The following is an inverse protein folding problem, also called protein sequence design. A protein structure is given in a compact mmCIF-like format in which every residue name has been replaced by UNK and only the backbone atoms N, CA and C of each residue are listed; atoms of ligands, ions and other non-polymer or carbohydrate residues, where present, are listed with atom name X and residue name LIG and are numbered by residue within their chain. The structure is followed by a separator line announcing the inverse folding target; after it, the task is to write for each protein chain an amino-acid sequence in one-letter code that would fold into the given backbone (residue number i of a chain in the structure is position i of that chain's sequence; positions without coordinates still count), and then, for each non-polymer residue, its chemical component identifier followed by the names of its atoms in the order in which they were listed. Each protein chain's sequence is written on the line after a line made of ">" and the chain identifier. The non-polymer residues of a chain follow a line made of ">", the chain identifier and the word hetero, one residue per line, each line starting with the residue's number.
data_IF_953917509775
#
_entry.id   IF_953917509775
#
_cell.length_a   1.000
_cell.length_b   1.000
_cell.length_c   1.000
_cell.angle_alpha   90.00
_cell.angle_beta   90.00
_cell.angle_gamma   90.00
#
_symmetry.space_group_name_H-M   'P 1'
#
loop_
_entity.id
_entity.type
_entity.pdbx_description
1 polymer ?
#
# COMPACT_ATOMS: atom_id res chain seq x y z
N UNK A 1 -13.47 -10.50 26.77
CA UNK A 1 -12.64 -9.55 25.91
C UNK A 1 -11.51 -9.80 25.29
N UNK A 2 -11.74 -8.28 24.26
CA UNK A 2 -10.39 -8.24 23.20
C UNK A 2 -9.02 -7.65 23.96
N UNK A 3 -8.33 -8.48 23.28
CA UNK A 3 -6.63 -8.24 24.18
C UNK A 3 -6.39 -6.51 24.06
N UNK A 4 -6.13 -6.29 24.79
CA UNK A 4 -5.25 -4.71 25.34
C UNK A 4 -4.17 -4.25 23.66
N UNK A 5 -4.69 -3.14 23.00
CA UNK A 5 -4.35 -2.73 21.41
C UNK A 5 -2.61 -2.54 21.95
N UNK A 6 -1.44 -2.79 21.20
CA UNK A 6 -0.58 -1.86 21.51
C UNK A 6 0.00 -0.83 21.17
N UNK A 7 -1.24 -0.48 20.39
CA UNK A 7 -1.74 0.55 19.67
C UNK A 7 -2.35 1.30 20.27
N UNK A 8 -2.36 2.71 21.53
CA UNK A 8 -3.13 2.88 22.30
C UNK A 8 -4.16 3.84 21.18
N UNK A 9 -4.03 4.87 20.28
CA UNK A 9 -4.44 5.28 19.38
C UNK A 9 -4.20 4.76 17.72
N UNK A 10 -4.88 4.15 17.38
CA UNK A 10 -4.76 3.66 16.08
C UNK A 10 -4.52 5.37 14.64
N UNK A 11 -5.64 6.05 15.12
CA UNK A 11 -5.35 7.45 14.48
C UNK A 11 -4.21 7.94 14.20
N UNK A 12 -3.44 7.97 14.81
CA UNK A 12 -2.26 8.77 14.79
C UNK A 12 -1.59 7.21 13.73
N UNK A 13 -1.70 6.23 13.17
CA UNK A 13 -1.02 5.95 12.48
C UNK A 13 -1.56 5.46 10.66
N UNK A 14 -3.21 5.43 10.84
CA UNK A 14 -3.36 5.41 10.04
C UNK A 14 -4.84 5.86 10.36
N UNK A 15 -5.28 6.65 8.97
CA UNK A 15 -6.55 7.78 8.69
C UNK A 15 -7.08 7.43 7.16
N UNK A 16 -8.74 7.66 7.54
CA UNK A 16 -9.63 7.51 6.39
C UNK A 16 -9.82 8.93 6.42
N UNK A 17 -9.68 9.73 5.39
CA UNK A 17 -10.26 10.96 5.35
C UNK A 17 -11.35 11.40 4.20
N UNK A 18 -12.35 11.82 4.25
CA UNK A 18 -12.76 11.97 2.94
C UNK A 18 -13.30 13.52 2.82
N UNK A 19 -13.05 14.16 1.75
CA UNK A 19 -13.23 15.20 1.03
C UNK A 19 -13.81 15.39 -0.37
N UNK A 20 -13.80 16.57 -0.53
CA UNK A 20 -14.74 17.41 -1.67
C UNK A 20 -13.37 18.07 -2.64
N UNK A 21 -13.39 17.63 -4.22
CA UNK A 21 -12.74 18.39 -4.97
C UNK A 21 -13.28 19.86 -5.44
N UNK A 22 -12.16 20.90 -5.19
CA UNK A 22 -12.68 22.09 -5.47
C UNK A 22 -11.97 22.79 -6.70
N UNK A 23 -11.28 21.48 -7.28
CA UNK A 23 -11.04 22.22 -9.06
C UNK A 23 -9.18 22.88 -8.57
N UNK A 24 -9.36 23.42 -7.97
CA UNK A 24 -8.02 24.64 -7.61
C UNK A 24 -6.50 24.18 -7.62
N UNK A 25 -6.23 24.83 -9.21
CA UNK A 25 -4.55 24.56 -9.52
C UNK A 25 -3.78 24.89 -8.31
N UNK A 26 -2.34 24.43 -8.32
CA UNK A 26 -1.49 24.42 -7.33
C UNK A 26 -1.26 25.96 -7.13
N UNK A 27 -0.86 26.59 -8.04
CA UNK A 27 -0.84 28.10 -8.36
C UNK A 27 -1.16 28.97 -7.73
N UNK A 28 -2.63 28.39 -7.42
CA UNK A 28 -4.05 29.25 -6.41
C UNK A 28 -4.25 28.49 -5.41
N UNK A 29 -3.44 27.89 -4.34
CA UNK A 29 -3.56 27.11 -3.20
C UNK A 29 -3.84 25.90 -3.34
N UNK A 30 -4.37 25.39 -4.56
CA UNK A 30 -4.42 24.02 -4.56
C UNK A 30 -5.97 23.68 -3.54
N UNK A 31 -6.05 22.32 -2.82
CA UNK A 31 -6.90 21.63 -2.58
C UNK A 31 -6.39 21.02 -1.34
N UNK A 32 -5.85 21.78 0.09
CA UNK A 32 -5.73 21.61 1.75
C UNK A 32 -6.60 20.22 2.16
N UNK A 33 -6.15 18.60 2.36
CA UNK A 33 -7.11 17.71 3.06
C UNK A 33 -6.51 17.98 4.21
N UNK A 34 -7.11 18.09 5.20
CA UNK A 34 -6.81 18.18 6.93
C UNK A 34 -7.78 16.67 7.05
N UNK A 35 -6.48 16.05 8.29
CA UNK A 35 -6.51 14.95 8.73
C UNK A 35 -8.12 15.57 10.13
N UNK A 36 -9.21 14.67 10.37
CA UNK A 36 -10.29 15.03 11.20
C UNK A 36 -10.25 13.95 12.28
N UNK A 37 -9.49 12.91 12.68
CA UNK A 37 -9.50 11.82 13.39
C UNK A 37 -8.83 12.44 14.88
N UNK A 38 -8.56 11.75 16.20
CA UNK A 38 -8.22 11.84 17.22
C UNK A 38 -6.95 12.37 17.24
N UNK A 39 -6.07 11.94 16.57
CA UNK A 39 -4.50 12.20 16.05
C UNK A 39 -4.29 12.91 14.93
N UNK A 40 -3.12 14.27 15.00
CA UNK A 40 -2.78 14.28 13.39
C UNK A 40 -1.10 13.87 13.08
N UNK A 41 -1.14 13.50 11.61
CA UNK A 41 0.58 13.27 11.54
C UNK A 41 0.59 13.96 9.80
N UNK A 42 2.33 13.71 9.89
CA UNK A 42 2.18 13.33 8.26
C UNK A 42 2.18 12.56 7.76
N UNK A 43 1.44 12.49 6.77
CA UNK A 43 1.04 10.81 5.33
C UNK A 43 2.31 10.53 5.12
N UNK A 44 2.60 9.27 4.75
CA UNK A 44 3.76 9.25 4.20
C UNK A 44 3.61 8.22 2.97
N UNK A 45 2.17 7.92 3.23
CA UNK A 45 1.71 6.86 2.25
C UNK A 45 0.38 7.30 2.12
N UNK A 46 -0.68 7.88 0.78
CA UNK A 46 -1.54 8.40 0.45
C UNK A 46 -2.03 7.34 -0.52
N UNK A 47 -2.99 6.52 -0.73
CA UNK A 47 -4.00 5.93 -1.20
C UNK A 47 -5.57 6.50 -1.55
N UNK A 48 -5.26 7.49 -2.70
CA UNK A 48 -6.59 7.86 -2.96
C UNK A 48 -7.60 7.65 -3.76
N UNK A 49 -9.07 7.38 -4.11
CA UNK A 49 -10.06 7.25 -4.74
C UNK A 49 -11.19 8.21 -4.85
N UNK A 50 -11.78 8.52 -6.01
CA UNK A 50 -12.87 9.29 -6.27
C UNK A 50 -13.95 8.66 -6.17
N UNK A 51 -14.74 8.95 -5.35
CA UNK A 51 -15.88 8.38 -4.74
C UNK A 51 -17.49 8.28 -5.33
N UNK A 52 -17.30 9.13 -6.70
CA UNK A 52 -18.44 10.23 -7.41
C UNK A 52 -18.14 9.67 -8.88
N UNK A 53 -16.94 9.83 -9.11
CA UNK A 53 -16.80 9.70 -10.95
C UNK A 53 -15.53 8.54 -11.06
N UNK A 54 -15.77 7.74 -12.16
CA UNK A 54 -14.97 6.87 -12.73
C UNK A 54 -13.59 6.99 -12.93
N UNK A 55 -12.46 7.28 -11.61
CA UNK A 55 -11.30 7.50 -12.17
C UNK A 55 -9.85 6.35 -11.21
N UNK A 56 -8.89 6.03 -11.99
CA UNK A 56 -8.09 5.25 -11.24
C UNK A 56 -7.46 5.45 -9.76
N UNK A 57 -7.38 4.67 -8.80
CA UNK A 57 -6.40 4.76 -8.06
C UNK A 57 -5.45 5.58 -8.02
N UNK A 58 -5.32 6.70 -7.15
CA UNK A 58 -3.64 7.60 -7.04
C UNK A 58 -2.82 7.24 -5.90
N UNK A 59 -2.14 6.37 -5.87
CA UNK A 59 -1.13 6.21 -4.83
C UNK A 59 0.42 7.30 -4.95
N UNK A 60 0.45 7.91 -3.74
CA UNK A 60 1.68 8.57 -3.67
C UNK A 60 2.47 8.47 -2.17
N UNK A 61 3.61 8.59 -2.28
CA UNK A 61 4.31 8.20 -0.97
C UNK A 61 5.87 9.19 -1.21
N UNK A 62 6.08 9.21 0.94
CA UNK A 62 6.99 10.59 1.03
C UNK A 62 8.45 9.97 0.87
N UNK A 63 9.12 8.73 -0.05
CA UNK A 63 10.15 8.08 -0.55
C UNK A 63 10.62 8.28 -2.08
N UNK A 64 8.83 8.64 -2.85
CA UNK A 64 9.47 8.82 -3.92
C UNK A 64 9.54 10.17 -4.36
N UNK A 65 8.76 10.94 -3.21
CA UNK A 65 8.44 12.41 -3.58
C UNK A 65 7.33 12.78 -3.98
N UNK A 66 6.74 14.26 -3.74
CA UNK A 66 5.29 14.71 -4.41
C UNK A 66 5.23 14.36 -6.00
N UNK A 67 4.09 14.61 -6.05
CA UNK A 67 4.14 14.61 -8.02
C UNK A 67 4.33 13.06 -8.41
N UNK A 68 4.60 12.15 -7.38
CA UNK A 68 4.71 10.65 -8.14
C UNK A 68 3.87 9.80 -8.17
N UNK A 69 3.31 9.73 -8.88
CA UNK A 69 2.30 9.21 -8.78
C UNK A 69 2.06 7.88 -9.25
N UNK A 70 1.81 6.67 -8.71
CA UNK A 70 1.68 5.73 -9.19
C UNK A 70 0.09 5.10 -9.09
N UNK A 71 -0.78 4.47 -10.14
CA UNK A 71 -1.98 3.93 -9.70
C UNK A 71 -1.87 2.46 -9.70
N UNK A 72 -3.41 2.34 -9.60
CA UNK A 72 -3.37 0.80 -9.59
C UNK A 72 -3.63 0.16 -10.98
N UNK A 73 -4.24 0.79 -11.78
CA UNK A 73 -4.16 0.57 -13.43
C UNK A 73 -3.40 1.24 -14.52
N UNK A 74 -2.82 2.14 -13.80
CA UNK A 74 -1.70 2.97 -14.79
C UNK A 74 -0.58 2.14 -15.10
N UNK A 75 0.36 2.04 -16.35
CA UNK A 75 1.35 1.60 -16.78
C UNK A 75 2.08 1.42 -15.85
N UNK A 76 2.75 3.04 -15.56
CA UNK A 76 4.47 3.15 -15.12
C UNK A 76 3.84 4.77 -14.42
N UNK A 77 4.83 4.74 -13.35
CA UNK A 77 5.12 6.07 -12.53
C UNK A 77 4.98 7.61 -13.21
N UNK A 78 3.46 7.88 -13.22
CA UNK A 78 3.88 9.33 -13.80
C UNK A 78 4.05 10.53 -12.68
N UNK A 79 4.47 12.22 -13.19
CA UNK A 79 4.67 12.99 -13.26
C UNK A 79 3.86 13.86 -13.35
N UNK A 80 2.86 14.30 -11.75
CA UNK A 80 1.79 14.90 -11.69
C UNK A 80 1.76 16.77 -10.94
N UNK A 81 2.26 17.72 -11.89
CA UNK A 81 2.46 18.52 -11.13
C UNK A 81 1.47 18.82 -10.43
N UNK A 82 0.12 18.74 -10.77
CA UNK A 82 -1.32 19.07 -10.11
C UNK A 82 -2.07 17.88 -9.19
N UNK A 83 -1.55 16.96 -9.12
CA UNK A 83 -1.21 15.57 -8.03
C UNK A 83 -1.04 15.97 -7.31
N UNK A 84 -0.82 15.07 -6.50
CA UNK A 84 -0.02 15.30 -4.48
C UNK A 84 1.22 15.94 -4.55
N UNK A 85 0.76 17.35 -4.29
CA UNK A 85 1.90 18.18 -4.17
C UNK A 85 2.60 18.69 -2.84
N UNK A 86 1.85 18.30 -1.62
CA UNK A 86 2.54 18.70 -0.56
C UNK A 86 2.46 17.44 0.71
N UNK A 87 2.92 16.73 1.38
CA UNK A 87 3.11 16.41 2.66
C UNK A 87 2.96 16.92 3.76
N UNK A 88 1.96 17.32 4.22
CA UNK A 88 1.46 18.12 5.55
C UNK A 88 1.46 17.33 6.72
N UNK A 89 1.88 18.21 8.13
CA UNK A 89 1.95 17.53 9.18
C UNK A 89 0.89 17.25 9.52
N UNK A 90 -0.54 17.62 8.99
CA UNK A 90 -2.12 16.71 9.43
C UNK A 90 -2.29 16.37 8.50
N UNK A 91 -1.99 15.95 7.00
CA UNK A 91 -2.84 15.81 6.07
C UNK A 91 -1.50 16.01 4.76
N UNK A 92 -2.29 16.33 3.80
CA UNK A 92 -1.77 16.35 2.22
C UNK A 92 -2.69 17.86 1.58
N UNK A 93 -1.80 18.16 0.47
CA UNK A 93 -2.37 19.27 -0.42
C UNK A 93 -2.25 18.75 -1.88
N UNK A 94 -3.41 18.96 -2.79
CA UNK A 94 -3.50 18.43 -4.20
C UNK A 94 -3.73 19.72 -4.89
N UNK A 95 -3.57 19.36 -5.92
CA UNK A 95 -3.43 20.43 -7.14
C UNK A 95 -4.75 20.33 -8.18
N UNK A 96 -4.89 20.49 -9.34
CA UNK A 96 -6.03 20.74 -10.11
C UNK A 96 -6.50 19.28 -11.13
N UNK A 97 -5.40 18.08 -10.81
CA UNK A 97 -5.54 16.66 -11.52
C UNK A 97 -7.00 16.38 -11.43
N UNK A 98 -7.78 15.52 -11.85
CA UNK A 98 -9.03 14.84 -12.41
C UNK A 98 -8.83 14.20 -11.44
N UNK A 99 -8.13 12.86 -11.02
CA UNK A 99 -7.90 11.87 -10.70
C UNK A 99 -8.37 11.95 -9.29
N UNK A 100 -8.08 13.30 -8.51
CA UNK A 100 -7.73 13.61 -6.96
C UNK A 100 -8.59 14.89 -6.77
N UNK A 101 -8.70 15.77 -7.26
CA UNK A 101 -9.36 16.98 -7.25
C UNK A 101 -10.35 18.13 -8.19
N UNK A 102 -11.31 17.15 -8.87
CA UNK A 102 -12.28 17.38 -10.22
C UNK A 102 -13.59 18.02 -9.19
N UNK A 103 -13.75 19.44 -9.52
CA UNK A 103 -14.43 20.19 -8.74
C UNK A 103 -16.23 19.80 -8.58
N UNK A 104 -16.17 19.40 -6.89
CA UNK A 104 -17.53 19.28 -6.37
C UNK A 104 -17.39 17.60 -6.57
N UNK A 105 -16.67 16.86 -6.85
CA UNK A 105 -16.38 15.33 -6.84
C UNK A 105 -16.14 14.96 -5.40
N UNK A 106 -16.40 13.79 -5.16
CA UNK A 106 -15.95 13.24 -3.70
C UNK A 106 -15.16 12.58 -3.56
N UNK A 107 -14.42 12.00 -2.36
CA UNK A 107 -12.86 11.43 -2.26
C UNK A 107 -12.96 10.72 -0.86
N UNK A 108 -12.05 9.76 -1.29
CA UNK A 108 -12.22 9.00 -0.09
C UNK A 108 -10.55 8.61 -0.07
N UNK A 109 -9.35 8.95 1.17
CA UNK A 109 -7.94 8.80 1.32
C UNK A 109 -7.69 8.38 2.38
N UNK A 110 -6.96 7.24 2.29
CA UNK A 110 -6.26 6.44 3.21
C UNK A 110 -4.78 6.80 3.03
N UNK A 111 -4.78 7.41 4.35
CA UNK A 111 -3.59 7.83 4.77
C UNK A 111 -2.86 7.10 5.52
N UNK A 112 -1.25 6.53 5.77
CA UNK A 112 -0.17 5.87 6.39
C UNK A 112 0.81 6.83 7.40
N UNK A 113 1.36 6.92 8.67
CA UNK A 113 3.03 7.01 8.74
C UNK A 113 3.42 6.25 8.27
N UNK A 114 4.62 6.33 7.99
CA UNK A 114 5.92 5.77 8.24
C UNK A 114 7.34 6.51 8.97
N UNK A 115 8.00 7.02 7.75
CA UNK A 115 9.08 7.75 8.47
C UNK A 115 9.70 8.97 7.47
N UNK A 116 9.09 9.79 6.72
CA UNK A 116 9.09 10.39 5.65
C UNK A 116 10.05 10.10 4.63
N UNK A 117 10.96 10.66 4.26
CA UNK A 117 11.68 10.51 2.92
C UNK A 117 12.44 9.00 2.81
N UNK A 118 12.81 9.04 3.65
CA UNK A 118 13.15 7.24 4.14
C UNK A 118 14.85 7.40 4.43
N UNK A 119 15.53 6.63 4.52
CA UNK A 119 16.78 6.59 4.52
C UNK A 119 17.49 5.35 4.10
N UNK A 120 18.75 4.89 3.69
CA UNK A 120 19.65 3.82 2.96
C UNK A 120 18.93 2.62 4.31
N UNK A 121 19.02 1.14 3.48
CA UNK A 121 18.82 0.28 4.39
C UNK A 121 19.10 -1.20 3.59
N UNK A 122 20.53 -1.36 3.98
CA UNK A 122 21.25 -2.42 3.89
C UNK A 122 21.59 -3.80 4.44
N UNK A 123 20.38 -4.38 5.15
CA UNK A 123 19.99 -5.41 5.13
C UNK A 123 19.55 -6.26 4.23
N UNK A 124 19.27 -6.15 2.66
CA UNK A 124 18.95 -7.05 1.81
C UNK A 124 20.28 -7.21 1.39
N UNK A 125 20.43 -8.10 0.23
CA UNK A 125 21.68 -7.93 -0.85
C UNK A 125 21.73 -6.86 -1.44
N UNK A 126 20.42 -6.25 -2.30
CA UNK A 126 20.43 -4.76 -2.42
C UNK A 126 20.06 -4.14 -2.19
N UNK A 127 20.58 -2.87 -1.76
CA UNK A 127 20.51 -1.55 -1.13
C UNK A 127 19.41 -1.27 -1.46
N UNK A 128 18.49 -0.59 -0.49
CA UNK A 128 16.83 0.05 -0.53
C UNK A 128 17.21 1.48 0.14
N UNK A 129 15.86 2.13 -0.26
CA UNK A 129 15.67 3.09 0.68
C UNK A 129 14.35 3.19 1.55
N UNK A 130 14.39 3.13 2.64
CA UNK A 130 12.94 2.26 3.44
C UNK A 130 12.80 3.90 4.38
N UNK A 131 11.04 4.06 4.54
CA UNK A 131 10.87 4.72 5.50
C UNK A 131 9.83 3.79 6.04
N UNK A 132 10.16 3.59 7.48
CA UNK A 132 9.55 2.86 8.82
C UNK A 132 8.95 3.15 9.31
N UNK A 133 7.15 2.54 9.97
CA UNK A 133 7.11 2.75 11.07
C UNK A 133 7.26 1.78 11.72
N UNK A 134 7.55 0.93 12.98
CA UNK A 134 7.61 -0.26 13.26
C UNK A 134 6.71 -0.48 14.45
N UNK A 135 6.01 1.12 14.64
CA UNK A 135 5.41 0.00 16.20
C UNK A 135 3.97 0.11 14.54
N UNK A 136 3.49 0.69 13.69
CA UNK A 136 2.23 0.34 13.18
C UNK A 136 2.50 -0.66 12.16
N UNK A 137 3.88 -0.99 12.01
CA UNK A 137 4.04 -2.78 11.10
C UNK A 137 3.99 -1.67 9.28
N UNK A 138 4.38 -0.43 8.92
CA UNK A 138 4.18 -0.21 8.35
C UNK A 138 5.67 0.28 7.00
N UNK A 139 5.97 0.27 6.12
CA UNK A 139 6.78 1.13 5.50
C UNK A 139 6.65 0.74 4.10
N UNK A 140 7.34 2.00 3.10
CA UNK A 140 7.45 2.09 2.19
C UNK A 140 8.69 1.88 1.50
N UNK A 141 9.32 1.32 0.64
CA UNK A 141 10.68 0.71 0.15
C UNK A 141 11.22 1.26 -1.00
N UNK A 142 11.66 1.49 -1.57
CA UNK A 142 12.26 1.77 -3.18
C UNK A 142 13.87 1.37 -3.37
N UNK A 143 13.72 0.42 -4.71
CA UNK A 143 15.36 -0.43 -5.02
C UNK A 143 15.13 -0.34 -6.16
N UNK A 144 15.91 -0.41 -6.63
CA UNK A 144 16.16 -0.83 -8.19
C UNK A 144 16.94 -2.49 -8.45
N UNK A 145 15.49 -3.36 -9.26
CA UNK A 145 15.93 -4.79 -9.59
C UNK A 145 17.25 -4.68 -10.12
N UNK A 146 17.54 -6.31 -9.82
CA UNK A 146 18.47 -6.85 -10.57
C UNK A 146 18.68 -7.90 -11.70
N UNK A 147 17.44 -8.06 -11.48
CA UNK A 147 17.16 -9.38 -12.74
C UNK A 147 17.36 -10.78 -12.54
N UNK A 148 17.86 -11.27 -11.15
CA UNK A 148 19.04 -11.92 -10.37
C UNK A 148 18.09 -12.25 -8.94
N UNK A 149 17.82 -13.47 -8.72
CA UNK A 149 17.30 -13.43 -7.39
C UNK A 149 18.63 -13.03 -6.18
N UNK A 150 17.19 -12.32 -5.18
CA UNK A 150 18.07 -11.51 -3.93
C UNK A 150 17.14 -10.87 -3.15
N UNK A 151 17.83 -10.24 -1.96
CA UNK A 151 16.98 -10.00 -1.09
C UNK A 151 16.93 -8.30 -1.02
N UNK A 152 15.61 -7.83 -0.42
CA UNK A 152 15.31 -6.19 -0.03
C UNK A 152 15.12 -6.33 1.75
N UNK A 153 15.66 -5.02 2.41
CA UNK A 153 15.41 -4.77 3.43
C UNK A 153 14.20 -3.91 3.26
N UNK A 154 13.06 -4.02 4.53
CA UNK A 154 12.13 -3.34 4.59
C UNK A 154 11.56 -2.59 5.91
N UNK A 155 12.71 -2.89 6.64
CA UNK A 155 12.93 -1.98 8.11
C UNK A 155 12.02 -2.06 8.91
N UNK A 156 10.91 -3.05 8.81
CA UNK A 156 10.05 -3.53 9.34
C UNK A 156 10.23 -3.78 11.11
N UNK A 157 10.88 -4.76 11.30
CA UNK A 157 11.51 -5.47 12.42
C UNK A 157 10.42 -6.59 12.54
N UNK A 158 9.69 -6.54 11.87
CA UNK A 158 8.64 -7.85 11.78
C UNK A 158 8.22 -8.33 10.67
N UNK A 159 7.99 -9.54 10.48
CA UNK A 159 7.76 -10.57 9.34
C UNK A 159 6.31 -9.76 8.32
N UNK A 160 6.19 -9.47 7.50
CA UNK A 160 5.50 -8.80 6.31
C UNK A 160 4.67 -9.52 6.18
N UNK A 161 3.17 -9.30 5.99
CA UNK A 161 2.14 -10.39 5.83
C UNK A 161 1.58 -9.78 4.65
N UNK A 162 1.69 -8.49 3.98
CA UNK A 162 1.19 -8.09 2.80
C UNK A 162 2.35 -7.41 2.07
N UNK A 163 2.75 -7.54 1.13
CA UNK A 163 3.76 -6.53 0.28
C UNK A 163 3.29 -6.35 -1.29
N UNK A 164 3.52 -5.20 -1.75
CA UNK A 164 2.60 -5.00 -3.07
C UNK A 164 3.76 -3.87 -3.42
N UNK A 165 4.10 -4.76 -4.50
CA UNK A 165 5.60 -4.48 -5.13
C UNK A 165 4.77 -3.51 -7.20
N UNK A 166 5.15 -2.71 -7.44
CA UNK A 166 4.93 -2.31 -8.49
C UNK A 166 6.30 -1.34 -10.08
N UNK A 167 6.68 -1.72 -10.52
CA UNK A 167 7.76 -1.21 -11.17
C UNK A 167 7.23 0.26 -11.71
N UNK A 168 8.31 1.20 -11.68
CA UNK A 168 8.08 2.79 -11.64
C UNK A 168 8.39 3.11 -13.00
N UNK A 169 8.95 2.12 -13.64
CA UNK A 169 9.92 2.87 -15.08
C UNK A 169 9.53 1.71 -16.26
N UNK A 170 8.77 0.33 -15.54
CA UNK A 170 8.68 -0.42 -16.51
C UNK A 170 7.31 -0.68 -16.53
N UNK A 171 6.88 -1.08 -17.57
CA UNK A 171 4.86 -1.56 -18.17
C UNK A 171 4.97 -3.14 -17.32
N UNK A 172 4.48 -3.13 -16.14
CA UNK A 172 4.09 -4.44 -15.82
C UNK A 172 2.53 -4.30 -14.49
N UNK A 173 2.23 -5.67 -14.71
CA UNK A 173 1.24 -5.81 -13.20
C UNK A 173 2.10 -5.27 -11.75
N UNK A 174 1.00 -4.82 -11.09
CA UNK A 174 1.40 -5.47 -9.75
C UNK A 174 1.53 -6.73 -9.08
N UNK A 175 2.92 -6.98 -8.25
CA UNK A 175 3.55 -8.42 -7.52
C UNK A 175 2.74 -8.16 -6.23
N UNK A 176 2.01 -9.02 -5.57
CA UNK A 176 1.47 -8.93 -4.21
C UNK A 176 1.88 -10.37 -3.72
N UNK A 177 2.90 -10.17 -2.54
CA UNK A 177 2.68 -11.41 -1.33
C UNK A 177 2.00 -11.72 -0.63
N UNK A 178 1.67 -13.12 -0.79
CA UNK A 178 0.36 -13.31 0.41
C UNK A 178 0.86 -14.08 1.33
N UNK A 179 1.16 -13.33 1.93
CA UNK A 179 1.88 -13.92 3.35
C UNK A 179 1.54 -15.36 4.10
N UNK A 180 2.39 -15.55 5.28
CA UNK A 180 2.11 -17.04 5.59
C UNK A 180 1.09 -16.93 6.38
N UNK A 181 0.19 -16.00 7.32
CA UNK A 181 -0.86 -15.53 7.90
C UNK A 181 -2.22 -16.40 6.84
N UNK A 182 -1.94 -15.64 5.94
CA UNK A 182 -3.14 -15.86 4.52
C UNK A 182 -2.78 -17.51 4.44
N UNK A 183 -1.85 -18.35 4.48
CA UNK A 183 -1.59 -19.78 4.28
C UNK A 183 -0.77 -19.87 3.26
N UNK A 184 -0.14 -18.46 2.54
CA UNK A 184 0.55 -19.00 1.29
C UNK A 184 2.06 -18.83 1.33
N UNK A 185 2.47 -17.60 1.20
CA UNK A 185 3.83 -17.53 1.66
C UNK A 185 4.80 -17.03 0.15
N UNK A 186 5.83 -17.70 0.35
CA UNK A 186 6.82 -17.16 -0.97
C UNK A 186 6.88 -17.80 -2.00
N UNK A 187 6.20 -18.98 -2.09
CA UNK A 187 5.65 -20.15 -2.75
C UNK A 187 4.63 -19.54 -3.69
N UNK A 188 4.06 -18.61 -3.01
CA UNK A 188 2.72 -18.01 -4.35
C UNK A 188 2.71 -16.17 -4.56
N UNK A 189 1.87 -15.96 -5.44
CA UNK A 189 1.62 -14.62 -5.76
C UNK A 189 -0.10 -14.11 -5.88
N UNK A 190 -0.22 -13.26 -5.47
CA UNK A 190 -1.36 -12.39 -6.29
C UNK A 190 -0.65 -11.37 -7.19
N UNK A 191 -2.00 -11.04 -7.63
CA UNK A 191 -1.68 -9.24 -8.67
C UNK A 191 -3.14 -8.46 -8.06
N UNK A 192 -2.03 -7.10 -7.62
CA UNK A 192 -3.15 -6.41 -6.71
C UNK A 192 -4.08 -6.06 -8.10
N UNK A 193 -3.71 -5.55 -9.54
CA UNK A 193 -4.66 -5.04 -10.37
C UNK A 193 -5.31 -6.03 -12.06
N UNK A 194 -5.37 -6.83 -11.13
CA UNK A 194 -6.04 -8.25 -11.90
C UNK A 194 -6.89 -9.00 -11.00
N UNK A 195 -7.65 -9.69 -11.76
CA UNK A 195 -8.69 -10.83 -11.33
C UNK A 195 -8.42 -12.12 -10.93
N UNK A 196 -7.16 -12.32 -11.56
CA UNK A 196 -6.50 -13.25 -11.38
C UNK A 196 -6.16 -14.31 -9.86
N UNK A 197 -6.70 -15.83 -9.83
CA UNK A 197 -6.71 -15.86 -8.51
C UNK A 197 -5.02 -16.25 -7.91
N UNK A 198 -5.30 -16.45 -6.84
CA UNK A 198 -3.57 -16.85 -6.31
C UNK A 198 -2.97 -18.01 -7.13
N UNK A 199 -1.60 -17.83 -7.58
CA UNK A 199 -0.40 -18.76 -8.14
C UNK A 199 0.42 -19.12 -7.70
N UNK A 200 1.13 -20.61 -7.94
CA UNK A 200 2.68 -20.62 -7.91
C UNK A 200 3.62 -20.22 -8.15
N UNK A 201 4.67 -19.26 -7.95
CA UNK A 201 5.76 -18.70 -8.76
C UNK A 201 6.98 -18.72 -7.90
N UNK A 202 7.54 -19.31 -8.35
CA UNK A 202 9.15 -18.79 -7.91
C UNK A 202 9.73 -17.89 -8.59
N UNK A 203 9.54 -17.43 -9.54
CA UNK A 203 9.78 -16.33 -9.87
C UNK A 203 9.72 -14.53 -9.05
N UNK A 204 8.46 -14.62 -8.08
CA UNK A 204 8.54 -13.77 -7.73
C UNK A 204 9.03 -13.29 -6.01
N UNK A 205 8.92 -14.53 -5.28
CA UNK A 205 9.31 -14.36 -4.11
C UNK A 205 10.77 -15.52 -3.89
N UNK A 206 11.50 -16.14 -4.77
CA UNK A 206 11.92 -17.28 -4.92
C UNK A 206 12.19 -18.19 -3.96
N UNK A 207 10.77 -18.50 -3.87
CA UNK A 207 9.98 -19.68 -3.15
C UNK A 207 10.76 -19.59 -1.68
N UNK A 208 10.50 -18.24 -1.30
CA UNK A 208 11.38 -17.64 0.10
C UNK A 208 10.37 -16.74 0.93
N UNK A 209 9.82 -17.21 2.46
CA UNK A 209 9.12 -16.15 2.99
C UNK A 209 9.98 -15.13 3.33
N UNK A 210 9.38 -14.29 3.70
CA UNK A 210 10.04 -13.07 4.02
C UNK A 210 9.77 -13.03 5.81
N UNK A 211 11.38 -12.37 5.80
CA UNK A 211 11.43 -12.68 6.86
C UNK A 211 11.34 -10.89 8.54
N UNK A 212 11.80 -10.81 9.46
CA UNK A 212 11.99 -9.82 10.11
C UNK A 212 12.62 -8.37 9.67
N UNK A 213 13.67 -8.80 8.83
CA UNK A 213 14.26 -8.00 8.47
C UNK A 213 13.98 -7.93 6.51
N UNK A 214 14.41 -8.81 6.07
CA UNK A 214 13.96 -9.04 4.49
C UNK A 214 12.71 -9.69 3.61
N UNK A 215 12.39 -9.51 2.71
CA UNK A 215 11.96 -10.36 1.46
C UNK A 215 12.66 -10.46 0.75
N UNK A 216 12.52 -11.60 0.10
CA UNK A 216 13.64 -12.19 -1.35
C UNK A 216 12.45 -12.31 -2.38
N UNK A 217 13.43 -11.58 -3.53
CA UNK A 217 13.18 -11.47 -5.09
C UNK A 217 13.57 -12.76 -5.84
N UNK A 218 12.92 -12.98 -6.99
CA UNK A 218 13.67 -14.14 -8.44
C UNK A 218 13.63 -13.39 -8.91
N UNK A 219 13.26 -13.98 -10.28
CA UNK A 219 13.99 -13.25 -11.79
C UNK A 219 12.68 -12.96 -12.21
N UNK A 220 11.32 -12.44 -11.78
CA UNK A 220 10.09 -12.17 -11.97
C UNK A 220 10.50 -10.85 -12.89
N UNK A 221 10.03 -10.13 -13.70
CA UNK A 221 9.81 -8.86 -14.17
C UNK A 221 9.22 -7.66 -13.36
N UNK A 222 8.02 -8.10 -12.94
CA UNK A 222 7.22 -7.46 -12.07
C UNK A 222 7.53 -6.98 -11.12
N UNK A 223 8.61 -7.99 -10.05
CA UNK A 223 8.94 -7.36 -9.26
C UNK A 223 10.56 -7.31 -8.76
N UNK A 224 11.20 -7.67 -9.82
CA UNK A 224 12.99 -7.61 -9.63
C UNK A 224 13.73 -7.47 -11.24
N UNK A 225 12.78 -6.50 -12.26
CA UNK A 225 13.30 -6.45 -13.56
C UNK A 225 15.03 -5.87 -13.35
N UNK A 226 15.78 -6.07 -13.94
CA UNK A 226 17.56 -5.68 -14.08
C UNK A 226 17.36 -3.78 -14.64
N UNK A 227 17.60 -3.25 -13.79
CA UNK A 227 18.06 -2.08 -13.86
C UNK A 227 16.96 -0.70 -13.47
N UNK A 228 15.78 -1.64 -13.26
CA UNK A 228 14.39 -1.06 -12.88
C UNK A 228 13.83 -0.65 -11.72
N UNK A 229 13.50 0.44 -11.49
CA UNK A 229 13.09 1.04 -10.26
C UNK A 229 11.85 0.87 -10.07
N UNK A 230 11.87 -0.04 -8.38
CA UNK A 230 10.48 -0.57 -7.95
C UNK A 230 10.39 0.06 -6.44
N UNK A 231 9.14 0.35 -6.57
CA UNK A 231 8.24 0.74 -5.22
C UNK A 231 8.03 -0.52 -3.99
N UNK A 232 7.92 -0.69 -3.24
CA UNK A 232 7.21 -2.21 -2.29
C UNK A 232 6.25 -1.64 -1.60
N UNK A 233 5.32 -1.66 -0.72
CA UNK A 233 4.83 -1.03 0.17
C UNK A 233 4.60 -2.64 1.20
N UNK A 234 4.96 -2.68 2.29
CA UNK A 234 5.05 -3.66 3.37
C UNK A 234 4.19 -3.48 4.30
N UNK A 235 2.96 -4.41 4.97
CA UNK A 235 2.76 -4.35 5.96
C UNK A 235 2.81 -5.63 6.98
N UNK A 236 2.84 -5.25 8.20
CA UNK A 236 3.42 -6.58 9.25
C UNK A 236 1.77 -6.56 10.30
N UNK A 237 1.97 -7.44 10.53
CA UNK A 237 1.00 -7.57 11.55
C UNK A 237 0.75 -6.76 12.67
N UNK A 238 0.19 -6.26 13.59
CA UNK A 238 0.86 -5.20 14.89
C UNK A 238 -0.75 -5.71 15.58
N UNK A 239 -0.88 -6.18 16.69
CA UNK A 239 -2.22 -6.46 17.33
C UNK A 239 -2.83 -5.60 17.87
N UNK A 240 -3.98 -5.66 17.80
CA UNK A 240 -5.12 -4.78 18.19
C UNK A 240 -5.27 -3.54 17.22
N UNK A 241 -4.79 -3.47 16.09
CA UNK A 241 -4.24 -2.80 14.62
C UNK A 241 -4.03 -3.16 13.39
N UNK A 242 -3.81 -4.62 12.97
CA UNK A 242 -3.79 -4.91 11.60
C UNK A 242 -3.79 -6.24 11.80
N UNK A 243 -4.66 -6.81 11.23
CA UNK A 243 -4.64 -8.23 11.12
C UNK A 243 -4.37 -8.86 9.49
N UNK A 244 -4.11 -9.66 8.97
CA UNK A 244 -3.96 -10.42 8.07
C UNK A 244 -4.46 -12.08 8.19
N UNK A 245 -4.87 -12.30 6.77
CA UNK A 245 -5.63 -13.87 7.02
C UNK A 245 -6.62 -14.34 5.85
N UNK A 246 -7.32 -15.80 6.26
CA UNK A 246 -8.01 -16.48 5.02
C UNK A 246 -8.93 -16.43 5.67
N UNK A 247 -10.31 -16.64 5.23
CA UNK A 247 -11.66 -16.94 5.80
C UNK A 247 -12.64 -18.16 3.94
N UNK A 248 -12.82 -18.66 4.44
CA UNK A 248 -13.93 -19.47 3.14
C UNK A 248 -15.72 -18.55 3.49
N UNK A 249 -15.45 -18.37 2.24
CA UNK A 249 -17.18 -18.09 2.03
C UNK A 249 -18.20 -19.40 2.50
N UNK A 250 -19.35 -18.86 3.17
CA UNK A 250 -20.46 -19.63 3.41
C UNK A 250 -21.32 -19.45 2.35
N UNK A 251 -21.60 -18.32 0.87
CA UNK A 251 -22.68 -18.52 0.15
C UNK A 251 -24.27 -18.13 0.78
N UNK A 252 -23.90 -17.31 2.14
CA UNK A 252 -24.67 -16.80 3.08
C UNK A 252 -25.14 -15.72 2.90
N UNK A 253 -26.16 -15.05 3.04
CA UNK A 253 -26.32 -13.55 3.22
C UNK A 253 -25.80 -12.63 4.01
N UNK A 254 -25.76 -13.53 5.67
CA UNK A 254 -25.33 -13.20 6.89
C UNK A 254 -23.10 -13.43 6.52
N UNK A 255 -23.24 -14.15 6.02
CA UNK A 255 -21.56 -14.32 5.39
C UNK A 255 -20.55 -14.91 6.68
N UNK A 256 -19.28 -14.53 6.28
CA UNK A 256 -18.30 -15.58 7.63
C UNK A 256 -18.15 -14.48 8.32
N UNK A 257 -18.03 -14.68 9.72
CA UNK A 257 -17.36 -14.07 10.90
C UNK A 257 -15.64 -14.08 11.09
N UNK A 258 -15.04 -13.00 10.62
CA UNK A 258 -14.03 -13.44 10.57
C UNK A 258 -13.41 -12.07 11.89
N UNK A 259 -12.45 -12.55 12.56
CA UNK A 259 -12.36 -12.22 13.65
C UNK A 259 -10.70 -11.64 13.75
N UNK A 260 -10.91 -10.04 13.94
CA UNK A 260 -9.83 -9.56 13.65
C UNK A 260 -9.07 -9.34 15.52
N UNK A 261 -9.71 -9.25 16.41
CA UNK A 261 -9.01 -8.77 17.64
C UNK A 261 -9.37 -7.29 18.10
N UNK A 262 -10.25 -6.39 16.51
CA UNK A 262 -10.58 -4.84 16.98
C UNK A 262 -10.98 -5.12 16.31
N UNK A 263 -12.20 -3.37 15.69
CA UNK A 263 -12.86 -3.28 15.17
C UNK A 263 -12.30 -2.22 13.74
N UNK A 264 -12.27 -3.46 12.36
CA UNK A 264 -11.56 -2.53 11.51
C UNK A 264 -12.13 -1.11 10.83
N UNK A 265 -11.09 0.03 10.60
CA UNK A 265 -11.22 0.90 9.84
C UNK A 265 -11.05 0.77 8.71
N UNK A 266 -10.35 -0.17 8.08
CA UNK A 266 -10.16 -0.66 6.66
C UNK A 266 -10.11 -1.64 6.31
N UNK A 267 -10.47 -2.39 5.44
CA UNK A 267 -10.49 -4.45 4.79
C UNK A 267 -10.00 -4.06 3.24
N UNK A 268 -9.25 -4.38 2.84
CA UNK A 268 -9.05 -5.23 1.48
C UNK A 268 -9.49 -6.43 1.43
N UNK A 269 -9.57 -6.95 0.27
CA UNK A 269 -10.28 -8.85 0.05
C UNK A 269 -10.15 -8.82 -1.13
N UNK A 270 -9.20 -10.43 -1.22
CA UNK A 270 -9.15 -10.70 -2.39
C UNK A 270 -10.07 -12.11 -2.49
N UNK A 271 -10.59 -12.85 -3.58
CA UNK A 271 -11.10 -14.05 -3.46
C UNK A 271 -9.79 -14.91 -4.41
N UNK A 272 -8.97 -15.57 -3.33
CA UNK A 272 -7.86 -16.18 -4.02
C UNK A 272 -8.03 -17.52 -4.36
N UNK A 273 -8.91 -18.27 -4.13
CA UNK A 273 -9.34 -19.48 -4.70
C UNK A 273 -10.08 -19.44 -5.89
N UNK A 274 -10.78 -18.50 -6.65
CA UNK A 274 -11.65 -18.29 -7.89
C UNK A 274 -10.82 -17.53 -9.03
N UNK A 275 -10.86 -17.61 -10.33
CA UNK A 275 -10.09 -16.22 -11.21
C UNK A 275 -11.37 -15.76 -11.76
N UNK A 276 -11.82 -14.46 -12.02
CA UNK A 276 -12.56 -13.76 -12.13
C UNK A 276 -12.98 -12.62 -11.52
N UNK A 277 -12.49 -12.49 -10.17
CA UNK A 277 -12.60 -11.39 -8.94
C UNK A 277 -11.81 -10.25 -8.70
N UNK A 278 -12.18 -9.25 -8.77
CA UNK A 278 -11.62 -8.14 -8.32
C UNK A 278 -10.92 -8.51 -6.98
N UNK A 279 -10.58 -6.93 -6.45
CA UNK A 279 -10.15 -6.32 -5.36
C UNK A 279 -11.21 -5.55 -4.66
N UNK A 280 -11.78 -6.10 -3.35
CA UNK A 280 -12.78 -5.52 -2.61
C UNK A 280 -12.10 -4.66 -1.49
N UNK A 281 -12.06 -2.98 -1.30
CA UNK A 281 -12.07 -2.36 -0.03
C UNK A 281 -13.33 -1.87 0.24
N UNK A 282 -13.11 -1.70 1.41
CA UNK A 282 -14.13 -1.01 2.25
C UNK A 282 -13.64 -0.29 3.58
N UNK A 283 -14.41 0.60 3.93
CA UNK A 283 -13.93 1.71 4.92
C UNK A 283 -15.25 2.04 5.70
N UNK A 284 -14.91 2.73 6.98
CA UNK A 284 -16.07 3.18 7.75
C UNK A 284 -16.01 4.49 7.78
#
# INVERSE_FOLDING_TARGET
>A
NLPTPTIADGTANFQTTLYTGNGTAIGSGGNAVTQSENSTFQPDFVWMKSRSAETDHALYDAVRGTTKEVGINVAIESTLTEGLTTFGAAGFTVGSDAAVNTNTATYAAWQWLANGSGSSNEDGATSSTVSANQTAGFSVVTYTGTGSATTIGHGLGAVPQFIAIKSRTYVESWGVYPGTSMGYGGQYRLKLNETSSVAASSGFWNNTDATSSVFSLGTELKVNKSGENHVAYCWAEIEGFSKFGSYTGNGSADGAFVWCGFRPAWIIIKCSSAAGESWHMFDT
#
